data_IF_251639427654
#
_entry.id   IF_251639427654
#
_cell.length_a   1.000
_cell.length_b   1.000
_cell.length_c   1.000
_cell.angle_alpha   90.00
_cell.angle_beta   90.00
_cell.angle_gamma   90.00
#
_symmetry.space_group_name_H-M   'P 1'
#
loop_
_entity.id
_entity.type
_entity.pdbx_description
1 polymer ?
#
# COMPACT_ATOMS: atom_id res chain seq x y z
N UNK A 1 -17.87 20.50 -15.72
CA UNK A 1 -16.61 21.24 -15.95
C UNK A 1 -16.07 21.01 -14.17
N UNK A 2 -16.55 21.40 -13.25
CA UNK A 2 -15.85 20.59 -11.81
C UNK A 2 -15.35 18.91 -12.12
N UNK A 3 -15.87 17.70 -12.22
CA UNK A 3 -15.78 16.37 -12.56
C UNK A 3 -14.81 16.25 -13.08
N UNK A 4 -14.09 16.94 -13.94
CA UNK A 4 -12.64 16.29 -14.63
C UNK A 4 -11.73 16.74 -13.81
N UNK A 5 -12.03 17.94 -13.36
CA UNK A 5 -10.44 17.97 -12.01
C UNK A 5 -10.71 17.19 -11.23
N UNK A 6 -11.63 16.91 -10.00
CA UNK A 6 -11.76 16.09 -9.20
C UNK A 6 -11.09 14.54 -9.90
N UNK A 7 -11.78 14.11 -10.87
CA UNK A 7 -10.83 12.80 -11.44
C UNK A 7 -9.65 12.60 -11.85
N UNK A 8 -8.93 14.15 -12.18
CA UNK A 8 -7.59 14.13 -12.53
C UNK A 8 -6.58 14.01 -10.91
N UNK A 9 -7.12 15.06 -10.20
CA UNK A 9 -6.91 15.12 -8.72
C UNK A 9 -6.69 13.87 -8.04
N UNK A 10 -7.85 13.17 -8.20
CA UNK A 10 -7.78 11.98 -7.10
C UNK A 10 -7.18 11.00 -8.31
N UNK A 11 -6.89 11.09 -9.49
CA UNK A 11 -5.96 10.24 -9.95
C UNK A 11 -4.59 10.49 -10.41
N UNK A 12 -3.96 11.24 -9.89
CA UNK A 12 -2.79 11.77 -9.67
C UNK A 12 -2.12 11.76 -8.04
N UNK A 13 -3.31 11.70 -7.15
CA UNK A 13 -3.03 11.36 -5.94
C UNK A 13 -2.67 9.56 -5.80
N UNK A 14 -3.41 8.98 -6.33
CA UNK A 14 -3.44 7.34 -6.55
C UNK A 14 -2.41 6.47 -7.31
N UNK A 15 -1.35 7.25 -7.88
CA UNK A 15 -0.57 6.84 -9.01
C UNK A 15 -1.38 5.65 -9.59
N UNK A 16 -1.39 5.12 -10.73
CA UNK A 16 -1.16 4.51 -11.59
C UNK A 16 -1.97 3.53 -12.07
N UNK A 17 -2.42 3.43 -13.65
CA UNK A 17 -3.69 2.85 -14.17
C UNK A 17 -2.77 2.17 -14.74
N UNK A 18 -2.44 0.38 -13.93
CA UNK A 18 -3.03 -0.79 -14.85
C UNK A 18 -3.05 -1.71 -13.59
N UNK A 19 -4.59 -2.71 -14.26
CA UNK A 19 -5.20 -2.97 -12.70
C UNK A 19 -4.59 -4.40 -12.75
N UNK A 20 -3.38 -4.85 -12.93
CA UNK A 20 -2.32 -5.85 -12.76
C UNK A 20 -1.36 -5.39 -11.84
N UNK A 21 -1.08 -4.37 -12.17
CA UNK A 21 0.34 -3.59 -11.69
C UNK A 21 0.11 -3.25 -10.53
N UNK A 22 -1.24 -2.65 -10.36
CA UNK A 22 -1.59 -2.18 -9.06
C UNK A 22 -1.58 -3.34 -8.18
N UNK A 23 -2.09 -3.86 -8.42
CA UNK A 23 -2.53 -5.12 -7.65
C UNK A 23 -1.54 -5.52 -6.75
N UNK A 24 -0.36 -5.80 -7.21
CA UNK A 24 0.99 -6.32 -6.48
C UNK A 24 1.70 -5.43 -5.64
N UNK A 25 1.27 -3.69 -6.05
CA UNK A 25 1.75 -2.85 -5.00
C UNK A 25 0.92 -2.37 -3.66
N UNK A 26 -0.27 -2.84 -3.99
CA UNK A 26 -1.13 -3.21 -2.70
C UNK A 26 -1.29 -4.47 -1.50
N UNK A 27 -0.64 -6.04 -2.77
CA UNK A 27 -0.30 -6.78 -1.93
C UNK A 27 1.12 -6.69 -0.75
N UNK A 28 1.41 -5.57 -1.84
CA UNK A 28 3.56 -5.14 -1.13
C UNK A 28 2.88 -4.06 -0.02
N UNK A 29 2.10 -3.25 -0.09
CA UNK A 29 1.51 -2.68 0.69
C UNK A 29 1.13 -3.18 2.28
N UNK A 30 -0.34 -3.97 2.12
CA UNK A 30 -0.32 -5.10 2.97
C UNK A 30 0.99 -5.89 3.91
N UNK A 31 1.96 -6.39 3.05
CA UNK A 31 2.75 -6.84 3.68
C UNK A 31 3.52 -6.17 4.14
N UNK A 32 3.88 -4.74 3.95
CA UNK A 32 4.78 -4.03 4.62
C UNK A 32 4.03 -3.64 5.72
N UNK A 33 2.88 -3.54 5.73
CA UNK A 33 2.09 -3.00 6.76
C UNK A 33 2.46 -4.56 8.10
N UNK A 34 2.18 -5.52 7.78
CA UNK A 34 1.94 -6.44 8.51
C UNK A 34 3.24 -6.54 9.32
N UNK A 35 4.59 -6.82 8.16
CA UNK A 35 5.93 -6.89 8.84
C UNK A 35 6.41 -5.84 9.83
N UNK A 36 5.86 -4.76 9.31
CA UNK A 36 5.66 -3.68 10.46
C UNK A 36 5.54 -3.89 11.42
N UNK A 37 4.18 -4.24 11.91
CA UNK A 37 3.23 -4.66 12.34
C UNK A 37 3.87 -5.77 14.00
N UNK A 38 4.54 -6.81 13.01
CA UNK A 38 4.61 -8.07 13.65
C UNK A 38 6.04 -8.41 12.48
N UNK A 39 7.13 -7.92 13.25
CA UNK A 39 8.86 -8.43 12.59
C UNK A 39 9.18 -9.54 12.94
N UNK A 40 8.50 -10.41 14.20
CA UNK A 40 8.80 -11.89 14.67
C UNK A 40 8.01 -12.51 13.51
N UNK A 41 7.16 -12.49 12.84
CA UNK A 41 5.95 -13.33 12.40
C UNK A 41 6.60 -13.84 11.12
N UNK A 42 6.57 -15.09 11.26
CA UNK A 42 7.47 -16.27 10.53
C UNK A 42 6.61 -16.17 9.44
N UNK A 43 6.99 -15.69 8.17
CA UNK A 43 6.20 -15.79 6.49
C UNK A 43 6.92 -17.13 5.67
N UNK A 44 6.05 -18.15 5.35
CA UNK A 44 5.84 -18.64 4.54
C UNK A 44 5.66 -18.78 3.18
N UNK A 45 6.98 -19.15 1.91
CA UNK A 45 5.65 -19.21 0.42
C UNK A 45 5.40 -20.21 0.51
N UNK A 46 3.99 -20.47 -0.26
CA UNK A 46 2.80 -21.03 -0.03
C UNK A 46 2.92 -22.47 -0.88
N UNK A 47 4.22 -22.50 -1.58
CA UNK A 47 4.45 -24.10 -2.14
C UNK A 47 5.58 -24.31 -2.33
N UNK A 48 6.10 -23.74 -0.29
CA UNK A 48 7.80 -24.19 0.30
C UNK A 48 7.86 -24.14 1.53
N UNK A 49 6.30 -24.81 2.37
CA UNK A 49 6.06 -24.57 3.85
C UNK A 49 7.31 -24.28 4.72
N UNK A 50 8.33 -25.71 4.29
CA UNK A 50 9.73 -26.35 5.08
C UNK A 50 10.62 -24.63 5.39
N UNK A 51 10.28 -23.58 4.76
CA UNK A 51 10.89 -22.60 4.39
C UNK A 51 10.38 -21.48 5.11
N UNK A 52 11.22 -21.24 6.35
CA UNK A 52 9.91 -20.41 6.79
C UNK A 52 11.22 -19.15 7.47
N UNK A 53 10.46 -17.99 7.24
CA UNK A 53 11.78 -16.68 7.43
C UNK A 53 10.76 -15.58 8.10
N UNK A 54 11.70 -14.97 9.08
CA UNK A 54 11.05 -13.54 9.50
C UNK A 54 10.23 -12.36 8.70
N UNK A 55 9.61 -11.96 8.97
CA UNK A 55 8.83 -10.81 8.29
C UNK A 55 9.61 -9.30 7.86
N UNK A 56 11.01 -9.28 8.80
CA UNK A 56 11.94 -8.48 8.86
C UNK A 56 12.40 -8.96 7.65
N UNK A 57 12.90 -9.78 7.62
CA UNK A 57 13.83 -10.33 6.44
C UNK A 57 13.26 -10.75 5.03
N UNK A 58 12.29 -10.76 5.35
CA UNK A 58 10.79 -10.96 3.88
C UNK A 58 11.49 -9.49 3.80
N UNK A 59 10.60 -8.49 4.31
CA UNK A 59 10.81 -6.73 3.83
C UNK A 59 11.99 -6.53 3.14
N UNK A 60 13.35 -6.61 3.99
CA UNK A 60 14.76 -6.44 3.73
C UNK A 60 15.13 -6.98 2.00
N UNK A 61 14.48 -8.23 1.86
CA UNK A 61 15.16 -8.86 0.41
C UNK A 61 14.06 -8.65 -0.56
N UNK A 62 13.19 -7.93 -0.25
CA UNK A 62 11.92 -7.84 -1.41
C UNK A 62 12.20 -6.20 -1.81
N UNK A 63 12.77 -5.52 -0.49
CA UNK A 63 12.97 -4.06 -0.81
C UNK A 63 14.62 -4.20 -1.57
N UNK A 64 15.12 -5.12 -1.02
CA UNK A 64 16.65 -5.48 -1.89
C UNK A 64 16.50 -5.48 -3.05
N UNK A 65 15.87 -6.64 -3.46
CA UNK A 65 15.43 -6.73 -4.98
C UNK A 65 14.58 -5.79 -5.87
N UNK A 66 14.23 -5.42 -5.21
CA UNK A 66 13.39 -3.93 -6.41
C UNK A 66 14.32 -3.02 -6.37
N UNK A 67 15.24 -2.68 -5.19
CA UNK A 67 15.85 -1.59 -5.38
C UNK A 67 17.05 -2.39 -6.77
N UNK A 68 17.65 -3.63 -6.46
CA UNK A 68 18.43 -4.34 -7.52
C UNK A 68 17.82 -4.06 -8.97
N UNK A 69 16.69 -4.41 -9.13
CA UNK A 69 15.94 -4.45 -10.23
C UNK A 69 16.04 -3.01 -10.80
N UNK A 70 15.73 -2.14 -10.22
CA UNK A 70 15.66 -0.57 -10.59
C UNK A 70 16.97 0.11 -11.01
N UNK A 71 17.94 -1.06 -9.86
CA UNK A 71 19.19 -0.41 -10.55
C UNK A 71 20.02 -1.30 -11.80
N UNK A 72 19.52 -2.37 -12.11
CA UNK A 72 19.71 -3.46 -13.32
C UNK A 72 18.92 -2.81 -14.37
N UNK A 73 17.76 -1.94 -13.95
CA UNK A 73 17.06 -1.15 -14.96
C UNK A 73 15.82 -2.50 -15.91
N UNK A 74 15.47 -3.16 -14.62
CA UNK A 74 14.65 -4.15 -15.36
C UNK A 74 12.93 -4.19 -15.37
N UNK A 75 12.73 -3.89 -16.90
CA UNK A 75 11.19 -2.98 -17.18
C UNK A 75 9.90 -4.32 -16.80
N UNK A 76 10.60 -5.46 -16.62
CA UNK A 76 10.36 -6.35 -16.52
C UNK A 76 8.70 -6.45 -14.99
N UNK A 77 9.09 -5.45 -14.28
CA UNK A 77 8.45 -5.28 -12.72
C UNK A 77 8.30 -3.44 -12.88
N UNK A 78 7.25 -2.92 -12.25
CA UNK A 78 6.99 -1.96 -11.77
C UNK A 78 7.76 -1.87 -10.95
N UNK A 79 9.08 -2.29 -10.35
CA UNK A 79 9.42 -1.86 -8.98
C UNK A 79 9.22 -0.71 -7.88
N UNK A 80 8.68 0.81 -9.06
CA UNK A 80 8.27 1.83 -8.21
C UNK A 80 7.23 2.04 -7.36
N UNK A 81 6.07 0.86 -8.12
CA UNK A 81 4.72 0.67 -7.82
C UNK A 81 5.00 -0.19 -6.57
N UNK A 82 6.09 -1.23 -6.18
CA UNK A 82 6.26 -1.96 -5.06
C UNK A 82 6.80 -1.69 -4.06
N UNK A 83 7.83 -0.62 -4.17
CA UNK A 83 8.43 0.22 -3.28
C UNK A 83 8.12 1.07 -2.42
N UNK A 84 6.64 1.70 -3.63
CA UNK A 84 5.96 2.77 -3.27
C UNK A 84 4.50 2.15 -2.34
N UNK A 85 4.38 0.99 -2.49
CA UNK A 85 3.52 0.05 -1.87
C UNK A 85 3.65 -0.48 -0.86
N UNK A 86 4.80 -0.86 0.12
CA UNK A 86 6.09 -1.08 0.82
C UNK A 86 6.05 0.12 1.55
N UNK A 87 6.60 1.46 1.32
CA UNK A 87 6.72 2.81 1.44
C UNK A 87 5.42 3.10 2.50
N UNK A 88 4.19 2.77 1.99
CA UNK A 88 2.54 3.73 2.00
C UNK A 88 2.33 2.65 2.75
N UNK A 89 2.21 1.43 2.94
CA UNK A 89 1.61 0.17 4.25
C UNK A 89 2.72 0.38 5.13
N UNK A 90 4.16 0.69 5.29
CA UNK A 90 4.83 0.69 6.91
C UNK A 90 4.09 1.88 7.19
N UNK A 91 4.18 3.14 7.09
CA UNK A 91 3.94 4.67 6.99
C UNK A 91 2.55 4.32 7.59
N UNK A 92 1.41 3.81 6.80
CA UNK A 92 0.12 3.79 7.33
C UNK A 92 -0.19 2.96 8.74
N UNK A 93 0.99 1.72 9.10
CA UNK A 93 1.11 1.31 10.70
C UNK A 93 1.57 2.38 11.23
N UNK A 94 2.85 2.65 11.05
CA UNK A 94 3.11 3.61 12.13
C UNK A 94 2.72 5.19 12.18
N UNK A 95 1.87 5.71 11.36
CA UNK A 95 0.80 7.28 11.17
C UNK A 95 -0.40 7.06 11.56
N UNK A 96 -0.73 6.50 9.93
CA UNK A 96 -1.75 6.40 9.49
C UNK A 96 -2.73 5.93 10.33
N UNK A 97 -2.46 4.68 11.15
CA UNK A 97 -3.38 4.35 12.46
C UNK A 97 -4.19 5.41 13.29
N UNK A 98 -3.03 5.92 13.78
CA UNK A 98 -3.42 7.34 14.84
C UNK A 98 -4.35 8.43 14.28
N UNK A 99 -3.85 8.65 13.10
CA UNK A 99 -4.56 10.22 12.38
C UNK A 99 -5.33 10.15 11.61
N UNK A 100 -5.63 8.41 11.00
CA UNK A 100 -7.08 8.11 10.01
C UNK A 100 -7.84 7.43 10.69
N UNK A 101 -7.13 6.23 11.28
CA UNK A 101 -8.58 4.84 11.70
C UNK A 101 -8.66 5.55 13.14
N UNK A 102 -8.33 6.61 13.83
CA UNK A 102 -8.73 6.60 15.38
C UNK A 102 -9.88 7.61 15.05
N UNK A 103 -9.77 8.50 14.28
CA UNK A 103 -10.30 9.98 13.89
C UNK A 103 -11.71 9.35 13.23
N UNK A 104 -11.81 8.00 12.52
CA UNK A 104 -12.41 7.53 11.55
C UNK A 104 -14.23 7.76 11.79
N UNK A 105 -14.73 8.48 13.23
CA UNK A 105 -15.85 8.44 13.54
C UNK A 105 -16.50 9.66 12.90
N UNK A 106 -15.31 10.82 13.13
CA UNK A 106 -15.14 12.23 12.55
C UNK A 106 -15.48 12.24 11.39
N UNK A 107 -14.36 11.29 10.45
CA UNK A 107 -14.18 11.53 9.02
C UNK A 107 -15.66 10.51 8.36
N UNK A 108 -15.91 9.78 8.84
CA UNK A 108 -17.62 9.00 8.72
C UNK A 108 -18.90 10.00 8.84
N UNK A 109 -18.69 10.59 9.84
CA UNK A 109 -19.92 11.64 10.00
C UNK A 109 -19.68 12.64 9.28
N UNK A 110 -18.53 13.18 8.90
CA UNK A 110 -18.76 14.34 7.74
C UNK A 110 -19.12 13.38 6.32
N UNK A 111 -18.58 12.36 6.33
CA UNK A 111 -19.09 12.11 5.09
C UNK A 111 -20.51 11.70 4.79
N UNK A 112 -21.30 10.74 5.87
CA UNK A 112 -22.83 11.01 5.78
C UNK A 112 -23.49 12.51 6.26
N UNK A 113 -23.36 13.43 6.79
CA UNK A 113 -23.57 14.78 6.59
C UNK A 113 -23.74 14.95 5.20
N UNK A 114 -22.33 15.56 4.51
CA UNK A 114 -22.00 15.65 3.19
C UNK A 114 -23.05 14.84 1.75
N UNK A 115 -23.60 13.60 2.29
CA UNK A 115 -24.37 12.50 1.27
C UNK A 115 -25.59 13.21 1.80
N UNK A 116 -26.52 12.98 2.88
CA UNK A 116 -27.41 13.60 3.13
C UNK A 116 -28.04 14.91 2.42
N UNK A 117 -26.83 15.88 3.07
CA UNK A 117 -26.98 17.24 2.05
C UNK A 117 -27.04 17.75 0.39
N UNK A 118 -26.72 16.30 0.25
CA UNK A 118 -27.43 16.02 -1.60
C UNK A 118 -28.40 15.20 -2.03
N UNK A 119 -29.01 15.01 -0.97
CA UNK A 119 -29.89 14.04 -1.84
C UNK A 119 -31.27 14.78 -1.26
N UNK A 120 -30.80 15.88 -0.22
CA UNK A 120 -32.45 16.85 -0.51
C UNK A 120 -32.17 17.65 -1.16
#
# INVERSE_FOLDING_TARGET
>A
LCSAYFSHIFKLITSSYVPSLGASGCILAVLGAVCVENPDARLSILFLPFFSFSASKALIGLVSFDMAGLLFRWKLFDHAAHLGGIAFGSWYIIFGHKYLWDQRQVIIRKWHEFRQNYTR
#
